data_IF_805923984225
#
_entry.id   IF_805923984225
#
_cell.length_a   1.000
_cell.length_b   1.000
_cell.length_c   1.000
_cell.angle_alpha   90.00
_cell.angle_beta   90.00
_cell.angle_gamma   90.00
#
_symmetry.space_group_name_H-M   'P 1'
#
loop_
_entity.id
_entity.type
_entity.pdbx_description
1 polymer ?
#
# COMPACT_ATOMS: atom_id res chain seq x y z
N UNK A 1 10.74 3.83 8.45
CA UNK A 1 10.12 4.75 10.11
C UNK A 1 9.15 4.28 10.85
N UNK A 2 7.72 4.23 9.72
CA UNK A 2 6.70 4.55 10.78
C UNK A 2 6.50 2.42 11.32
N UNK A 3 6.83 2.09 10.38
CA UNK A 3 6.49 0.33 10.82
C UNK A 3 7.88 -0.54 10.10
N UNK A 4 9.11 0.36 10.86
CA UNK A 4 10.21 -0.68 11.20
C UNK A 4 10.52 -1.42 9.80
N UNK A 5 9.94 -1.08 8.76
CA UNK A 5 10.53 -1.24 7.27
C UNK A 5 11.40 -0.24 6.36
N UNK A 6 12.29 -0.65 5.23
CA UNK A 6 13.10 0.14 4.27
C UNK A 6 11.97 0.01 2.98
N UNK A 7 11.25 0.53 2.61
CA UNK A 7 10.26 -0.04 1.48
C UNK A 7 10.48 1.68 0.73
N UNK A 8 11.13 1.37 -0.51
CA UNK A 8 11.07 2.67 -1.38
C UNK A 8 9.98 2.79 -1.91
N UNK A 9 9.05 2.12 -2.80
CA UNK A 9 7.74 1.99 -3.23
C UNK A 9 6.88 1.67 -2.55
N UNK A 10 6.12 2.01 -1.82
CA UNK A 10 5.26 1.44 -1.08
C UNK A 10 3.67 1.38 -2.11
N UNK A 11 3.40 2.34 -2.91
CA UNK A 11 2.24 2.54 -3.88
C UNK A 11 2.53 1.96 -4.73
N UNK A 12 3.04 1.31 -5.14
CA UNK A 12 3.16 0.21 -6.47
C UNK A 12 1.85 -0.32 -6.81
N UNK A 13 1.89 -0.17 -8.09
CA UNK A 13 0.36 -0.67 -8.25
C UNK A 13 0.66 -2.11 -8.61
N UNK A 14 2.16 -3.17 -8.19
CA UNK A 14 2.03 -4.09 -8.52
C UNK A 14 2.42 -5.23 -7.23
N UNK A 15 1.61 -5.90 -6.42
CA UNK A 15 2.02 -6.54 -5.59
C UNK A 15 1.66 -7.97 -5.68
N UNK A 16 2.42 -8.84 -5.12
CA UNK A 16 2.10 -10.56 -4.52
C UNK A 16 2.25 -10.80 -3.36
N UNK A 17 1.16 -12.08 -3.40
CA UNK A 17 0.90 -12.27 -1.74
C UNK A 17 0.25 -13.83 -1.99
N UNK A 18 0.46 -14.53 -0.69
CA UNK A 18 -0.07 -15.88 -0.97
C UNK A 18 -1.71 -15.72 -1.18
N UNK A 19 -2.52 -16.08 -1.32
CA UNK A 19 -3.95 -16.00 -1.41
C UNK A 19 -4.75 -16.09 -0.28
N UNK A 20 -4.37 -17.15 0.66
CA UNK A 20 -5.11 -17.09 1.90
C UNK A 20 -4.16 -16.32 3.12
N UNK A 21 -2.95 -16.22 3.03
CA UNK A 21 -2.61 -15.04 3.48
C UNK A 21 -3.15 -13.66 3.33
N UNK A 22 -3.51 -13.17 2.32
CA UNK A 22 -4.01 -11.88 2.01
C UNK A 22 -5.29 -12.19 2.35
N UNK A 23 -6.09 -13.11 2.10
CA UNK A 23 -7.78 -13.60 2.88
C UNK A 23 -7.65 -13.23 4.41
N UNK A 24 -6.49 -13.79 4.86
CA UNK A 24 -6.12 -13.54 6.77
C UNK A 24 -6.24 -12.13 6.91
N UNK A 25 -6.16 -11.13 6.09
CA UNK A 25 -5.99 -9.85 6.69
C UNK A 25 -7.62 -9.09 6.17
N UNK A 26 -7.90 -8.94 7.52
CA UNK A 26 -9.59 -7.96 7.09
C UNK A 26 -9.29 -7.28 6.50
N UNK A 27 -9.31 -7.14 5.19
CA UNK A 27 -9.01 -5.81 4.61
C UNK A 27 -10.32 -4.95 4.35
N UNK A 28 -10.82 -3.72 4.20
CA UNK A 28 -11.56 -2.66 3.76
C UNK A 28 -12.07 -1.58 2.96
N UNK A 29 -10.28 -1.41 2.70
CA UNK A 29 -10.18 -0.34 1.58
C UNK A 29 -10.95 -1.13 0.19
N UNK A 30 -11.50 -0.02 -0.15
CA UNK A 30 -11.66 -0.36 -1.67
C UNK A 30 -11.43 0.69 -2.95
N UNK A 31 -10.30 1.51 -2.79
CA UNK A 31 -9.41 2.33 -3.84
C UNK A 31 -8.17 2.47 -3.57
N UNK A 32 -7.60 3.19 -3.71
CA UNK A 32 -6.23 3.29 -3.58
C UNK A 32 -5.59 3.23 -2.09
N UNK A 33 -6.09 3.14 -1.10
CA UNK A 33 -6.44 3.17 0.64
C UNK A 33 -6.00 1.22 0.28
N UNK A 34 -5.87 0.74 -0.68
CA UNK A 34 -5.30 -0.30 -0.54
C UNK A 34 -4.26 -1.47 -0.38
N UNK A 35 -3.11 -0.50 -0.81
CA UNK A 35 -1.35 -0.34 -0.66
C UNK A 35 -1.02 -0.02 1.09
N UNK A 36 -1.51 1.30 1.14
CA UNK A 36 -1.17 1.22 2.46
C UNK A 36 -1.94 0.78 3.75
N UNK A 37 -3.13 -0.07 3.13
CA UNK A 37 -3.54 -0.98 4.42
C UNK A 37 -3.12 -2.66 4.61
N UNK A 38 -2.95 -2.59 3.31
CA UNK A 38 -2.40 -3.65 3.30
C UNK A 38 -0.61 -4.33 4.12
N UNK A 39 -0.01 -2.74 3.42
CA UNK A 39 1.30 -2.67 3.71
C UNK A 39 1.50 -2.52 5.12
N UNK A 40 0.60 -1.99 5.68
CA UNK A 40 0.86 -1.53 7.40
C UNK A 40 -0.15 -2.60 8.29
N UNK A 41 -0.94 -3.52 7.60
CA UNK A 41 -1.24 -4.68 8.61
C UNK A 41 0.04 -6.10 8.32
N UNK A 42 0.50 -5.95 7.18
CA UNK A 42 1.59 -6.94 6.90
C UNK A 42 3.08 -6.68 7.90
N UNK A 43 3.11 -5.48 7.73
CA UNK A 43 4.20 -4.92 9.05
C UNK A 43 3.75 -4.97 10.27
N UNK A 44 2.71 -4.81 10.96
CA UNK A 44 2.95 -4.98 12.35
C UNK A 44 2.58 -6.31 12.36
N UNK A 45 2.20 -7.32 11.46
CA UNK A 45 2.42 -9.10 12.09
C UNK A 45 4.07 -9.05 12.37
N UNK A 46 4.83 -8.33 11.75
CA UNK A 46 6.39 -8.36 11.74
C UNK A 46 6.81 -9.17 10.36
N UNK A 47 5.87 -9.24 9.44
CA UNK A 47 6.45 -10.08 8.50
C UNK A 47 6.91 -8.39 7.40
N UNK A 48 8.16 -9.01 6.76
CA UNK A 48 8.87 -8.39 6.11
C UNK A 48 8.71 -8.23 4.18
N UNK A 49 8.38 -7.13 4.24
CA UNK A 49 8.15 -7.05 2.34
C UNK A 49 9.27 -6.95 1.84
N UNK A 50 9.62 -7.63 0.46
CA UNK A 50 10.56 -7.45 -0.34
C UNK A 50 10.50 -6.62 -1.49
N UNK A 51 10.89 -5.97 -1.68
CA UNK A 51 11.35 -5.19 -3.23
C UNK A 51 11.83 -6.23 -4.44
N UNK A 52 11.05 -5.91 -5.32
CA UNK A 52 11.45 -6.43 -6.22
C UNK A 52 11.75 -5.38 -7.85
N UNK A 53 12.70 -4.87 -8.56
CA UNK A 53 13.01 -4.02 -9.36
C UNK A 53 11.76 -4.56 -10.57
N UNK A 54 10.95 -3.33 -10.58
CA UNK A 54 10.20 -3.28 -11.84
C UNK A 54 10.07 -2.05 -13.06
N UNK A 55 10.22 -2.54 -14.55
CA UNK A 55 10.27 -1.51 -15.09
C UNK A 55 8.72 -1.03 -15.38
N UNK A 56 8.52 0.58 -14.69
CA UNK A 56 7.05 1.25 -15.33
C UNK A 56 7.31 2.07 -16.03
N UNK A 57 5.90 2.35 -17.15
CA UNK A 57 5.77 3.52 -17.75
C UNK A 57 4.52 4.17 -17.25
N UNK A 58 4.98 4.81 -16.73
CA UNK A 58 3.99 6.47 -16.08
C UNK A 58 3.03 6.75 -17.26
N UNK A 59 1.54 6.44 -16.95
CA UNK A 59 0.61 7.33 -18.01
C UNK A 59 0.56 8.79 -17.70
N UNK A 60 0.59 10.03 -18.17
CA UNK A 60 0.83 11.53 -18.18
C UNK A 60 -0.73 11.58 -17.82
N UNK A 61 -1.12 12.78 -16.92
CA UNK A 61 -2.35 13.34 -16.83
C UNK A 61 -3.66 13.26 -18.26
N UNK A 62 -2.73 14.23 -19.05
CA UNK A 62 -3.49 13.42 -19.97
C UNK A 62 -4.19 12.71 -20.78
N UNK A 63 -3.18 11.21 -20.94
CA UNK A 63 -3.23 10.11 -21.25
C UNK A 63 -4.59 9.10 -19.97
N UNK A 64 -5.34 10.42 -19.35
CA UNK A 64 -5.88 9.57 -18.05
C UNK A 64 -6.00 9.05 -16.86
N UNK A 65 -4.59 9.23 -16.40
CA UNK A 65 -4.41 9.06 -14.98
C UNK A 65 -5.50 9.75 -14.00
N UNK A 66 -6.02 8.60 -13.43
CA UNK A 66 -7.19 8.94 -12.04
C UNK A 66 -7.06 8.77 -11.02
N UNK A 67 -5.45 9.38 -10.77
CA UNK A 67 -5.06 9.50 -9.49
C UNK A 67 -4.94 10.80 -9.14
N UNK A 68 -5.56 11.01 -7.71
CA UNK A 68 -5.26 12.91 -7.62
C UNK A 68 -4.69 13.00 -6.39
N UNK A 69 -4.44 14.15 -5.62
CA UNK A 69 -3.25 14.48 -5.00
C UNK A 69 -4.49 13.94 -3.35
N UNK A 70 -5.64 13.93 -3.55
CA UNK A 70 -6.18 14.00 -2.52
C UNK A 70 -6.22 12.41 -1.89
N UNK A 71 -5.83 11.43 -3.19
CA UNK A 71 -6.18 10.07 -2.63
C UNK A 71 -4.45 10.06 -2.05
N UNK A 72 -3.59 10.58 -2.56
CA UNK A 72 -1.97 11.03 -1.37
C UNK A 72 -2.40 11.01 -0.20
N UNK A 73 -3.06 12.04 0.36
CA UNK A 73 -3.57 12.53 1.74
C UNK A 73 -4.62 10.94 2.30
N UNK A 74 -5.52 10.44 1.82
CA UNK A 74 -6.07 9.27 2.20
C UNK A 74 -5.43 8.57 2.41
N UNK A 75 -4.39 8.11 1.67
CA UNK A 75 -3.33 7.43 1.71
C UNK A 75 -2.46 7.49 2.87
N UNK A 76 -2.04 8.54 3.56
CA UNK A 76 -1.12 9.00 4.86
C UNK A 76 -2.12 8.53 6.07
N UNK A 77 -3.30 9.35 6.05
CA UNK A 77 -4.51 8.93 6.73
C UNK A 77 -4.45 7.47 6.98
N UNK A 78 -4.74 6.55 6.15
CA UNK A 78 -4.75 5.56 6.17
C UNK A 78 -3.74 4.71 7.27
N UNK A 79 -2.12 4.92 6.76
CA UNK A 79 -1.09 4.56 7.19
C UNK A 79 -1.50 5.02 8.81
N UNK A 80 -1.44 6.19 8.91
CA UNK A 80 -1.44 6.60 10.53
C UNK A 80 -2.09 5.68 11.22
N UNK A 81 -3.88 6.33 10.68
CA UNK A 81 -4.75 4.87 11.38
C UNK A 81 -4.13 3.97 11.37
N UNK A 82 -4.43 2.91 10.60
CA UNK A 82 -3.51 1.22 11.20
C UNK A 82 -2.48 1.32 11.99
N UNK A 83 -1.53 2.22 12.19
CA UNK A 83 -0.42 2.19 13.04
C UNK A 83 -0.76 2.38 14.09
N UNK A 84 -1.82 3.61 14.74
CA UNK A 84 -2.39 3.52 16.57
C UNK A 84 -3.29 2.88 16.60
N UNK A 85 -4.49 2.53 15.91
CA UNK A 85 -5.74 1.04 15.91
C UNK A 85 -5.18 0.40 15.60
N UNK A 86 -5.65 -0.85 16.77
CA UNK A 86 -5.17 -2.23 16.94
C UNK A 86 -5.84 -3.06 16.13
#
# INVERSE_FOLDING_TARGET
MLYGSRISDEATAYKAFDAQFLQSLSLTCQRFEFCPEVSAKILKRGIPLREVPIRYRSRTAAEGKKIHWHDGLKALWVLMKYRLVN
#
